data_IF_990477202049
#
_entry.id   IF_990477202049
#
_cell.length_a   1.000
_cell.length_b   1.000
_cell.length_c   1.000
_cell.angle_alpha   90.00
_cell.angle_beta   90.00
_cell.angle_gamma   90.00
#
_symmetry.space_group_name_H-M   'P 1'
#
loop_
_entity.id
_entity.type
_entity.pdbx_description
1 polymer ?
2 polymer ?
3 polymer ?
4 non-polymer ?
5 non-polymer ?
6 non-polymer ?
7 water ?
#
# COMPACT_ATOMS: atom_id res chain seq x y z
N UNK A 2 -3.27 -1.48 16.76
CA UNK A 2 -2.00 -0.83 16.48
C UNK A 2 -2.03 0.24 15.39
N UNK A 3 -3.06 0.23 14.55
CA UNK A 3 -3.21 1.25 13.52
C UNK A 3 -4.09 2.43 13.92
N UNK A 5 -4.31 5.04 16.02
CA UNK A 5 -3.98 6.45 16.13
C UNK A 5 -3.56 7.05 14.79
N UNK A 6 -2.90 6.23 13.97
CA UNK A 6 -2.54 6.68 12.63
C UNK A 6 -3.78 6.81 11.74
N UNK A 7 -4.77 5.94 11.91
CA UNK A 7 -6.03 6.03 11.17
C UNK A 7 -6.76 7.35 11.48
N UNK A 9 -5.52 10.09 12.63
CA UNK A 9 -4.75 11.18 12.04
C UNK A 9 -4.92 11.30 10.52
N UNK A 10 -4.96 10.16 9.82
CA UNK A 10 -5.12 10.19 8.37
C UNK A 10 -6.49 10.72 7.96
N UNK A 11 -7.53 10.43 8.75
CA UNK A 11 -8.85 10.97 8.46
C UNK A 11 -8.83 12.48 8.48
N UNK A 12 -8.13 13.06 9.44
CA UNK A 12 -8.01 14.51 9.53
C UNK A 12 -7.23 15.07 8.35
N UNK A 13 -6.20 14.36 7.91
CA UNK A 13 -5.40 14.83 6.77
C UNK A 13 -6.20 14.77 5.47
N UNK A 14 -6.99 13.70 5.27
CA UNK A 14 -7.78 13.59 4.04
C UNK A 14 -8.90 14.62 3.98
N UNK A 15 -9.42 15.05 5.14
CA UNK A 15 -10.48 16.05 5.15
C UNK A 15 -10.00 17.38 4.58
N UNK A 16 -8.74 17.71 4.78
CA UNK A 16 -8.16 18.96 4.28
C UNK A 16 -7.93 18.89 2.78
N UNK B 9 -4.02 11.30 -6.68
CA UNK B 9 -2.83 10.65 -7.26
C UNK B 9 -2.76 9.15 -7.03
N UNK B 10 -2.73 8.40 -8.14
CA UNK B 10 -2.77 6.94 -8.10
C UNK B 10 -1.70 6.37 -9.00
N UNK B 11 -1.27 5.15 -8.67
CA UNK B 11 -0.42 4.39 -9.58
C UNK B 11 -1.23 4.02 -10.81
N UNK B 12 -0.57 3.80 -11.96
CA UNK B 12 -1.32 3.51 -13.21
C UNK B 12 -2.20 2.27 -13.05
N UNK B 13 -3.45 2.39 -13.51
CA UNK B 13 -4.42 1.30 -13.34
C UNK B 13 -3.93 0.02 -14.00
N UNK B 14 -3.24 0.12 -15.15
CA UNK B 14 -2.79 -1.08 -15.83
C UNK B 14 -1.77 -1.84 -15.01
N UNK B 15 -0.90 -1.14 -14.30
CA UNK B 15 0.09 -1.79 -13.44
C UNK B 15 -0.62 -2.49 -12.27
N UNK B 16 -1.54 -1.77 -11.62
CA UNK B 16 -2.32 -2.35 -10.51
C UNK B 16 -3.05 -3.59 -10.97
N UNK B 17 -3.70 -3.51 -12.14
CA UNK B 17 -4.49 -4.63 -12.65
C UNK B 17 -3.64 -5.84 -12.97
N UNK B 18 -2.43 -5.63 -13.50
CA UNK B 18 -1.53 -6.73 -13.80
C UNK B 18 -1.11 -7.47 -12.53
N UNK B 19 -0.79 -6.73 -11.47
CA UNK B 19 -0.42 -7.38 -10.22
C UNK B 19 -1.60 -8.16 -9.65
N UNK B 20 -2.80 -7.57 -9.70
CA UNK B 20 -4.01 -8.26 -9.26
C UNK B 20 -4.26 -9.55 -10.04
N UNK B 21 -4.14 -9.48 -11.38
CA UNK B 21 -4.37 -10.67 -12.21
C UNK B 21 -3.40 -11.79 -11.88
N UNK B 22 -2.15 -11.44 -11.58
CA UNK B 22 -1.15 -12.45 -11.21
C UNK B 22 -1.48 -13.13 -9.90
N UNK B 23 -2.30 -12.50 -9.06
CA UNK B 23 -2.62 -13.07 -7.75
C UNK B 23 -3.72 -14.11 -7.82
N UNK B 24 -4.65 -14.00 -8.76
CA UNK B 24 -5.85 -14.85 -8.77
C UNK B 24 -5.68 -15.98 -9.78
N UNK B 25 -6.55 -17.00 -9.75
CA UNK B 25 -6.43 -18.09 -10.73
C UNK B 25 -6.58 -17.58 -12.16
N UNK B 26 -6.02 -18.37 -13.08
CA UNK B 26 -5.93 -17.96 -14.48
C UNK B 26 -7.30 -17.70 -15.09
N UNK B 27 -8.32 -18.44 -14.66
CA UNK B 27 -9.67 -18.29 -15.19
C UNK B 27 -10.47 -17.19 -14.50
N UNK B 28 -9.93 -16.54 -13.47
CA UNK B 28 -10.66 -15.48 -12.80
C UNK B 28 -10.67 -14.18 -13.59
N UNK B 29 -11.62 -13.31 -13.21
CA UNK B 29 -11.82 -12.02 -13.84
C UNK B 29 -11.87 -10.97 -12.73
N UNK B 30 -11.50 -9.73 -13.08
CA UNK B 30 -11.51 -8.63 -12.12
C UNK B 30 -12.33 -7.49 -12.70
N UNK B 31 -13.39 -7.10 -11.99
CA UNK B 31 -14.24 -6.00 -12.43
C UNK B 31 -13.50 -4.68 -12.35
N UNK B 32 -13.86 -3.75 -13.25
CA UNK B 32 -13.14 -2.48 -13.33
C UNK B 32 -13.22 -1.71 -12.01
N UNK B 33 -14.37 -1.74 -11.34
CA UNK B 33 -14.46 -1.03 -10.07
C UNK B 33 -13.62 -1.67 -8.97
N UNK B 34 -13.33 -2.97 -9.07
CA UNK B 34 -12.42 -3.57 -8.11
C UNK B 34 -10.98 -3.11 -8.35
N UNK B 35 -10.58 -2.98 -9.62
CA UNK B 35 -9.26 -2.44 -9.93
C UNK B 35 -9.13 -1.01 -9.43
N UNK B 36 -10.15 -0.20 -9.66
CA UNK B 36 -10.13 1.18 -9.18
C UNK B 36 -10.09 1.24 -7.66
N UNK B 37 -10.81 0.32 -7.00
CA UNK B 37 -10.78 0.29 -5.53
C UNK B 37 -9.37 -0.01 -5.03
N UNK B 38 -8.71 -1.01 -5.62
CA UNK B 38 -7.35 -1.35 -5.17
C UNK B 38 -6.39 -0.20 -5.47
N UNK B 39 -6.57 0.48 -6.60
CA UNK B 39 -5.78 1.67 -6.89
C UNK B 39 -5.90 2.68 -5.75
N UNK B 40 -7.11 2.90 -5.26
CA UNK B 40 -7.30 3.83 -4.15
C UNK B 40 -6.65 3.30 -2.89
N UNK B 41 -6.77 1.99 -2.64
CA UNK B 41 -6.20 1.42 -1.42
C UNK B 41 -4.69 1.55 -1.39
N UNK B 42 -4.04 1.36 -2.53
CA UNK B 42 -2.57 1.47 -2.61
C UNK B 42 -2.13 2.86 -2.23
N UNK B 43 -2.77 3.87 -2.82
CA UNK B 43 -2.39 5.25 -2.50
C UNK B 43 -2.59 5.52 -1.02
N UNK B 44 -3.68 5.02 -0.42
CA UNK B 44 -3.86 5.21 1.01
C UNK B 44 -2.78 4.48 1.81
N UNK B 45 -2.38 3.29 1.35
CA UNK B 45 -1.26 2.58 2.00
C UNK B 45 0.00 3.44 2.02
N UNK B 46 0.38 3.99 0.87
CA UNK B 46 1.57 4.84 0.81
C UNK B 46 1.42 6.03 1.75
N UNK B 47 0.26 6.69 1.74
CA UNK B 47 0.05 7.87 2.57
C UNK B 47 0.02 7.53 4.06
N UNK B 48 -0.56 6.37 4.41
CA UNK B 48 -0.67 5.92 5.79
C UNK B 48 0.71 5.67 6.39
N UNK B 49 1.54 4.89 5.68
CA UNK B 49 2.92 4.65 6.12
C UNK B 49 3.71 5.96 6.16
N UNK B 50 3.58 6.78 5.11
CA UNK B 50 4.32 8.03 5.06
C UNK B 50 3.96 8.95 6.23
N UNK B 51 2.67 8.99 6.61
CA UNK B 51 2.24 9.83 7.73
C UNK B 51 2.92 9.42 9.03
N UNK B 52 3.05 8.12 9.27
CA UNK B 52 3.73 7.61 10.45
C UNK B 52 5.21 7.96 10.44
N UNK B 53 5.87 7.75 9.29
CA UNK B 53 7.28 8.09 9.17
C UNK B 53 7.52 9.59 9.30
N UNK B 54 6.64 10.40 8.71
CA UNK B 54 6.84 11.85 8.71
C UNK B 54 6.66 12.43 10.12
N UNK B 55 5.70 11.89 10.88
CA UNK B 55 5.54 12.37 12.26
C UNK B 55 6.78 12.03 13.09
N UNK B 56 7.32 10.82 12.88
CA UNK B 56 8.51 10.41 13.61
C UNK B 56 9.72 11.27 13.23
N UNK B 57 9.93 11.50 11.93
CA UNK B 57 11.02 12.37 11.51
C UNK B 57 10.88 13.76 12.11
N UNK B 58 9.66 14.27 12.15
CA UNK B 58 9.45 15.59 12.73
C UNK B 58 9.82 15.61 14.21
N UNK B 59 9.36 14.60 14.97
CA UNK B 59 9.66 14.54 16.40
C UNK B 59 11.16 14.42 16.64
N UNK B 60 11.85 13.65 15.80
CA UNK B 60 13.28 13.43 15.92
C UNK B 60 14.10 14.53 15.24
N UNK B 61 13.44 15.58 14.74
CA UNK B 61 14.09 16.78 14.21
C UNK B 61 14.97 16.49 12.99
N UNK B 62 14.49 15.64 12.10
CA UNK B 62 15.20 15.30 10.88
C UNK B 62 14.40 15.78 9.67
N UNK B 63 15.10 16.17 8.61
CA UNK B 63 14.43 16.79 7.48
C UNK B 63 14.19 15.83 6.32
N UNK B 64 14.72 14.62 6.36
CA UNK B 64 14.62 13.68 5.26
C UNK B 64 13.98 12.38 5.74
N UNK B 65 12.92 11.97 5.06
CA UNK B 65 12.35 10.64 5.24
C UNK B 65 13.31 9.65 4.58
N UNK B 66 13.94 8.79 5.36
CA UNK B 66 14.83 7.79 4.78
C UNK B 66 14.16 6.43 4.72
N UNK B 67 14.85 5.49 4.08
CA UNK B 67 14.29 4.15 3.93
C UNK B 67 14.03 3.47 5.27
N UNK B 68 14.92 3.69 6.24
CA UNK B 68 14.72 3.11 7.56
C UNK B 68 13.45 3.64 8.21
N UNK B 69 13.12 4.92 7.97
CA UNK B 69 11.89 5.50 8.52
C UNK B 69 10.66 4.83 7.92
N UNK B 70 10.68 4.56 6.63
CA UNK B 70 9.56 3.87 5.98
C UNK B 70 9.43 2.46 6.54
N UNK B 71 10.55 1.72 6.59
CA UNK B 71 10.51 0.35 7.07
C UNK B 71 10.09 0.28 8.53
N UNK B 72 10.52 1.25 9.34
CA UNK B 72 10.15 1.24 10.76
C UNK B 72 8.66 1.53 10.92
N UNK B 73 8.13 2.47 10.14
CA UNK B 73 6.69 2.72 10.13
C UNK B 73 5.92 1.47 9.74
N UNK B 74 6.37 0.77 8.69
CA UNK B 74 5.70 -0.49 8.34
C UNK B 74 5.75 -1.49 9.48
N UNK B 75 6.91 -1.66 10.10
CA UNK B 75 7.01 -2.62 11.21
C UNK B 75 6.06 -2.26 12.33
N UNK B 76 6.00 -0.97 12.69
CA UNK B 76 5.16 -0.52 13.80
C UNK B 76 3.68 -0.77 13.53
N UNK B 77 3.24 -0.61 12.28
CA UNK B 77 1.83 -0.58 11.95
C UNK B 77 1.28 -1.92 11.48
N UNK B 78 2.04 -3.00 11.62
CA UNK B 78 1.55 -4.33 11.32
C UNK B 78 2.07 -4.94 10.04
N UNK B 79 3.04 -4.31 9.39
CA UNK B 79 3.62 -4.80 8.14
C UNK B 79 5.09 -5.22 8.32
N UNK B 80 5.44 -5.75 9.49
CA UNK B 80 6.81 -6.18 9.74
C UNK B 80 7.29 -7.22 8.72
N UNK B 81 6.37 -8.06 8.22
CA UNK B 81 6.77 -9.08 7.24
C UNK B 81 7.29 -8.46 5.94
N UNK B 82 7.00 -7.18 5.69
CA UNK B 82 7.49 -6.54 4.48
C UNK B 82 8.97 -6.18 4.58
N UNK B 83 9.52 -6.09 5.79
CA UNK B 83 10.84 -5.49 5.96
C UNK B 83 11.91 -6.27 5.23
N UNK B 84 11.98 -7.58 5.46
CA UNK B 84 13.01 -8.37 4.79
C UNK B 84 12.89 -8.38 3.27
N UNK B 85 11.72 -8.64 2.67
CA UNK B 85 11.66 -8.55 1.19
C UNK B 85 11.96 -7.18 0.63
N UNK B 86 11.60 -6.12 1.34
CA UNK B 86 11.91 -4.77 0.84
C UNK B 86 13.40 -4.50 0.86
N UNK B 87 14.07 -4.86 1.95
CA UNK B 87 15.53 -4.70 2.03
C UNK B 87 16.21 -5.45 0.90
N UNK B 88 15.74 -6.66 0.62
CA UNK B 88 16.36 -7.45 -0.44
C UNK B 88 16.11 -6.83 -1.81
N UNK B 89 14.88 -6.36 -2.05
CA UNK B 89 14.59 -5.70 -3.33
C UNK B 89 15.47 -4.47 -3.54
N UNK B 90 15.62 -3.64 -2.50
CA UNK B 90 16.42 -2.44 -2.64
C UNK B 90 17.88 -2.76 -2.87
N UNK B 91 18.41 -3.76 -2.17
CA UNK B 91 19.81 -4.15 -2.35
C UNK B 91 20.04 -4.67 -3.77
N UNK B 92 19.19 -5.59 -4.22
CA UNK B 92 19.30 -6.06 -5.61
C UNK B 92 19.12 -4.90 -6.59
N UNK B 93 18.24 -3.95 -6.26
CA UNK B 93 18.06 -2.78 -7.11
C UNK B 93 19.35 -1.99 -7.23
N UNK B 94 20.14 -1.92 -6.15
CA UNK B 94 21.36 -1.12 -6.12
C UNK B 94 22.56 -1.83 -6.73
N UNK B 95 22.57 -3.16 -6.75
CA UNK B 95 23.73 -3.92 -7.21
C UNK B 95 24.00 -3.66 -8.69
N UNK C 15 7.11 -6.55 -13.73
CA UNK C 15 8.24 -6.24 -12.87
C UNK C 15 7.95 -5.00 -12.02
N UNK C 16 8.35 -5.06 -10.75
CA UNK C 16 8.15 -3.95 -9.82
C UNK C 16 8.81 -2.68 -10.33
N UNK C 17 9.90 -2.81 -11.09
CA UNK C 17 10.61 -1.65 -11.61
C UNK C 17 9.77 -0.82 -12.56
N UNK C 18 8.67 -1.38 -13.09
CA UNK C 18 7.82 -0.61 -13.98
C UNK C 18 7.00 0.44 -13.25
N UNK C 19 6.82 0.32 -11.95
CA UNK C 19 6.01 1.31 -11.23
C UNK C 19 6.73 2.66 -11.24
N UNK C 20 6.04 3.76 -11.58
CA UNK C 20 6.69 5.06 -11.68
C UNK C 20 7.06 5.62 -10.31
N UNK C 21 8.37 5.81 -10.09
CA UNK C 21 8.81 6.35 -8.82
C UNK C 21 8.33 7.79 -8.62
N UNK C 22 8.19 8.56 -9.69
CA UNK C 22 7.73 9.93 -9.53
C UNK C 22 6.31 9.99 -8.99
N UNK C 23 5.47 9.02 -9.37
CA UNK C 23 4.11 9.00 -8.87
C UNK C 23 4.08 8.65 -7.38
N UNK C 24 4.90 7.68 -6.98
CA UNK C 24 5.00 7.32 -5.58
C UNK C 24 5.48 8.52 -4.77
N UNK C 25 6.49 9.22 -5.28
CA UNK C 25 7.00 10.40 -4.59
C UNK C 25 5.93 11.48 -4.47
N UNK C 26 5.15 11.68 -5.54
CA UNK C 26 4.06 12.66 -5.52
C UNK C 26 3.05 12.36 -4.42
N UNK C 27 2.70 11.08 -4.24
CA UNK C 27 1.78 10.69 -3.19
C UNK C 27 2.37 11.02 -1.81
N UNK C 28 3.64 10.68 -1.61
CA UNK C 28 4.30 10.97 -0.34
C UNK C 28 4.28 12.46 -0.04
N UNK C 29 4.51 13.28 -1.07
CA UNK C 29 4.63 14.72 -0.90
C UNK C 29 3.31 15.41 -0.59
N UNK C 30 2.17 14.73 -0.72
CA UNK C 30 0.93 15.29 -0.22
C UNK C 30 0.95 15.46 1.28
N UNK C 31 1.81 14.73 2.00
CA UNK C 31 1.85 14.77 3.45
C UNK C 31 2.37 16.12 3.90
N UNK C 32 1.67 16.73 4.87
CA UNK C 32 1.97 18.09 5.28
C UNK C 32 3.33 18.24 5.96
N UNK C 33 3.88 17.16 6.50
CA UNK C 33 5.15 17.19 7.21
C UNK C 33 6.32 16.59 6.45
N UNK C 34 6.12 16.27 5.19
CA UNK C 34 7.23 15.75 4.38
C UNK C 34 8.00 16.93 3.84
N UNK C 35 9.30 16.96 4.15
CA UNK C 35 10.17 17.99 3.61
C UNK C 35 10.95 17.37 2.45
N UNK C 36 11.94 16.54 2.76
CA UNK C 36 12.79 15.96 1.75
C UNK C 36 12.58 14.44 1.87
N UNK C 37 12.71 13.74 0.75
CA UNK C 37 12.53 12.28 0.72
C UNK C 37 13.80 11.66 0.18
N UNK C 38 14.27 10.61 0.84
CA UNK C 38 15.46 9.91 0.37
C UNK C 38 15.17 9.20 -0.95
N UNK C 39 16.24 8.95 -1.71
CA UNK C 39 16.10 8.30 -3.00
C UNK C 39 15.51 6.90 -2.86
N UNK C 40 15.83 6.21 -1.77
CA UNK C 40 15.40 4.82 -1.62
C UNK C 40 13.94 4.68 -1.20
N UNK C 41 13.33 5.73 -0.64
CA UNK C 41 11.97 5.59 -0.13
C UNK C 41 10.95 5.20 -1.21
N UNK C 42 10.91 5.85 -2.38
CA UNK C 42 9.98 5.38 -3.42
C UNK C 42 10.28 3.99 -3.93
N UNK C 43 11.56 3.57 -3.94
CA UNK C 43 11.90 2.22 -4.38
C UNK C 43 11.31 1.19 -3.44
N UNK C 44 11.45 1.41 -2.13
CA UNK C 44 10.85 0.53 -1.14
C UNK C 44 9.34 0.46 -1.30
N UNK C 45 8.70 1.62 -1.53
CA UNK C 45 7.24 1.62 -1.68
C UNK C 45 6.80 0.89 -2.94
N UNK C 46 7.62 0.92 -4.00
CA UNK C 46 7.26 0.18 -5.21
C UNK C 46 7.11 -1.31 -4.90
N UNK C 47 8.10 -1.90 -4.21
CA UNK C 47 7.98 -3.31 -3.87
C UNK C 47 6.86 -3.54 -2.86
N UNK C 48 6.71 -2.63 -1.88
CA UNK C 48 5.62 -2.77 -0.92
C UNK C 48 4.28 -2.73 -1.59
N UNK C 49 4.13 -1.87 -2.61
CA UNK C 49 2.87 -1.79 -3.33
C UNK C 49 2.53 -3.14 -3.98
N UNK C 50 3.52 -3.80 -4.56
CA UNK C 50 3.27 -5.12 -5.16
C UNK C 50 2.86 -6.14 -4.10
N UNK C 51 3.54 -6.15 -2.95
CA UNK C 51 3.21 -7.11 -1.90
C UNK C 51 1.78 -6.86 -1.41
N UNK C 52 1.47 -5.59 -1.15
CA UNK C 52 0.16 -5.19 -0.63
C UNK C 52 -0.97 -5.54 -1.61
N UNK C 53 -0.82 -5.15 -2.88
CA UNK C 53 -1.85 -5.48 -3.86
C UNK C 53 -2.09 -6.98 -3.92
N UNK C 54 -1.00 -7.76 -3.92
CA UNK C 54 -1.15 -9.21 -4.04
C UNK C 54 -1.91 -9.79 -2.86
N UNK C 55 -1.56 -9.37 -1.64
CA UNK C 55 -2.21 -9.93 -0.46
C UNK C 55 -3.66 -9.48 -0.36
N UNK C 56 -3.92 -8.19 -0.64
CA UNK C 56 -5.29 -7.69 -0.62
C UNK C 56 -6.16 -8.42 -1.64
N UNK C 57 -5.62 -8.64 -2.84
CA UNK C 57 -6.38 -9.32 -3.90
C UNK C 57 -6.68 -10.76 -3.50
N UNK C 58 -5.67 -11.48 -2.98
CA UNK C 58 -5.91 -12.86 -2.56
C UNK C 58 -6.96 -12.92 -1.47
N UNK C 59 -6.89 -12.02 -0.50
CA UNK C 59 -7.86 -12.08 0.59
C UNK C 59 -9.27 -11.73 0.11
N UNK C 60 -9.39 -10.82 -0.85
CA UNK C 60 -10.69 -10.51 -1.41
C UNK C 60 -11.23 -11.69 -2.21
N UNK C 61 -10.35 -12.40 -2.91
CA UNK C 61 -10.75 -13.53 -3.75
C UNK C 61 -11.41 -14.65 -2.92
N UNK C 62 -11.06 -14.75 -1.64
CA UNK C 62 -11.75 -15.68 -0.74
C UNK C 62 -13.25 -15.44 -0.77
N UNK C 63 -13.66 -14.17 -0.76
CA UNK C 63 -15.07 -13.85 -0.76
C UNK C 63 -15.71 -14.01 -2.13
N UNK C 64 -14.95 -13.76 -3.20
CA UNK C 64 -15.43 -14.05 -4.56
C UNK C 64 -15.85 -15.50 -4.66
N UNK C 65 -14.96 -16.42 -4.29
CA UNK C 65 -15.25 -17.85 -4.41
C UNK C 65 -16.32 -18.31 -3.43
N UNK C 66 -16.34 -17.73 -2.23
CA UNK C 66 -17.36 -18.10 -1.25
C UNK C 66 -18.76 -17.76 -1.74
N UNK C 67 -18.86 -16.78 -2.64
CA UNK C 67 -20.13 -16.40 -3.24
C UNK C 67 -20.35 -17.04 -4.61
N UNK C 68 -19.56 -18.05 -4.96
CA UNK C 68 -19.73 -18.83 -6.19
C UNK C 68 -19.57 -17.97 -7.44
N UNK C 69 -18.69 -16.99 -7.37
CA UNK C 69 -18.38 -16.12 -8.49
C UNK C 69 -16.95 -16.34 -8.95
N UNK C 70 -16.69 -15.92 -10.18
CA UNK C 70 -15.34 -15.93 -10.75
C UNK C 70 -14.87 -14.53 -11.10
N UNK C 71 -15.65 -13.50 -10.76
CA UNK C 71 -15.29 -12.11 -11.00
C UNK C 71 -15.11 -11.41 -9.67
N UNK C 72 -13.89 -10.92 -9.42
CA UNK C 72 -13.59 -10.20 -8.19
C UNK C 72 -14.25 -8.81 -8.23
N UNK C 73 -15.03 -8.49 -7.20
CA UNK C 73 -15.82 -7.27 -7.16
C UNK C 73 -15.44 -6.42 -5.96
N UNK C 74 -15.87 -5.16 -6.01
CA UNK C 74 -15.48 -4.20 -4.98
C UNK C 74 -15.93 -4.65 -3.59
N UNK C 75 -17.13 -5.26 -3.49
CA UNK C 75 -17.61 -5.72 -2.20
C UNK C 75 -16.73 -6.82 -1.61
N UNK C 76 -16.06 -7.60 -2.47
CA UNK C 76 -15.13 -8.61 -1.97
C UNK C 76 -13.94 -7.97 -1.27
N UNK C 77 -13.46 -6.85 -1.82
CA UNK C 77 -12.39 -6.11 -1.17
C UNK C 77 -12.87 -5.52 0.14
N UNK C 78 -14.08 -4.97 0.14
CA UNK C 78 -14.65 -4.42 1.37
C UNK C 78 -14.73 -5.48 2.47
N UNK C 79 -15.16 -6.70 2.12
CA UNK C 79 -15.21 -7.76 3.12
C UNK C 79 -13.83 -8.15 3.62
N UNK C 80 -12.84 -8.25 2.72
CA UNK C 80 -11.48 -8.58 3.11
C UNK C 80 -10.93 -7.55 4.09
N UNK C 81 -11.23 -6.27 3.87
CA UNK C 81 -10.72 -5.20 4.73
C UNK C 81 -11.27 -5.34 6.14
N UNK C 82 -12.57 -5.65 6.27
CA UNK C 82 -13.17 -5.78 7.60
C UNK C 82 -12.60 -6.96 8.36
N UNK C 83 -12.18 -8.01 7.66
CA UNK C 83 -11.79 -9.25 8.31
C UNK C 83 -10.32 -9.31 8.72
N UNK C 84 -9.46 -8.43 8.24
CA UNK C 84 -8.03 -8.50 8.50
C UNK C 84 -7.60 -7.23 9.23
N UNK C 85 -7.02 -7.41 10.42
CA UNK C 85 -6.56 -6.28 11.22
C UNK C 85 -5.57 -5.41 10.46
N UNK C 86 -4.73 -6.01 9.62
CA UNK C 86 -3.70 -5.27 8.90
C UNK C 86 -4.33 -4.29 7.90
N UNK C 87 -5.59 -4.48 7.54
CA UNK C 87 -6.29 -3.63 6.60
C UNK C 87 -7.22 -2.64 7.30
N UNK C 88 -7.13 -2.52 8.63
CA UNK C 88 -8.00 -1.59 9.35
C UNK C 88 -7.92 -0.19 8.77
N UNK C 89 -6.73 0.22 8.31
CA UNK C 89 -6.52 1.59 7.83
C UNK C 89 -7.31 1.92 6.57
N UNK C 90 -7.88 0.92 5.89
CA UNK C 90 -8.71 1.14 4.71
C UNK C 90 -10.18 1.31 5.03
N UNK C 91 -10.52 1.45 6.31
CA UNK C 91 -11.90 1.54 6.79
C UNK C 91 -12.71 2.57 6.01
N UNK C 92 -12.12 3.75 5.74
CA UNK C 92 -12.83 4.82 5.05
C UNK C 92 -12.72 4.75 3.54
N UNK C 93 -11.75 3.99 3.02
CA UNK C 93 -11.51 3.95 1.58
C UNK C 93 -12.55 3.08 0.89
N UNK C 94 -12.90 1.96 1.52
CA UNK C 94 -13.84 1.00 0.95
C UNK C 94 -14.93 0.75 1.99
N UNK C 95 -15.95 1.62 2.08
CA UNK C 95 -17.01 1.51 3.07
C UNK C 95 -18.19 0.69 2.55
#
# INVERSE_FOLDING_TARGET
XKQXHRIXKRRQARAKLX
GPSFREQDIYLPIANVARIMKNAIPQTGKIAKDAKECVQECVSEFISFITSEASERCHQEKRKTINGEDILFAMSTLGFDSYVEPLKLYLQKFRE
GPMEEIRNLTVKDFRVQELPLARIKKIMKLDEDVKMISAEAPVLFAKAAQIFITELTLRAWIHTEDNKRRTLQRNDIAMAITKFDQFDFLIDIVPR
#
